data_IF_091136780969
#
_entry.id   IF_091136780969
#
_cell.length_a   1.000
_cell.length_b   1.000
_cell.length_c   1.000
_cell.angle_alpha   90.00
_cell.angle_beta   90.00
_cell.angle_gamma   90.00
#
_symmetry.space_group_name_H-M   'P 1'
#
loop_
_entity.id
_entity.type
_entity.pdbx_description
1 polymer ?
#
# COMPACT_ATOMS: atom_id res chain seq x y z
N UNK A 1 5.36 -24.40 -0.78
CA UNK A 1 6.05 -23.07 -1.24
C UNK A 1 5.54 -22.70 -2.62
N UNK A 2 4.35 -22.95 -3.35
CA UNK A 2 3.56 -22.27 -4.27
C UNK A 2 2.30 -21.13 -2.99
N UNK A 3 2.15 -21.63 -2.00
CA UNK A 3 0.96 -20.92 -0.98
C UNK A 3 1.87 -19.46 -0.70
N UNK A 4 3.36 -19.48 0.09
CA UNK A 4 4.12 -18.28 0.52
C UNK A 4 4.54 -17.92 -0.26
N UNK A 5 4.76 -18.05 -1.60
CA UNK A 5 5.16 -17.56 -3.04
C UNK A 5 4.08 -16.02 -3.27
N UNK A 6 2.96 -16.81 -3.37
CA UNK A 6 1.78 -16.12 -3.46
C UNK A 6 1.45 -14.87 -2.37
N UNK A 7 1.93 -15.22 -1.09
CA UNK A 7 1.53 -14.34 -0.05
C UNK A 7 2.53 -13.51 0.19
N UNK A 8 4.05 -13.91 -0.40
CA UNK A 8 5.10 -12.75 -0.78
C UNK A 8 5.06 -12.02 -1.34
N UNK A 9 4.25 -12.27 -2.44
CA UNK A 9 3.98 -11.25 -3.38
C UNK A 9 3.12 -9.93 -3.21
N UNK A 10 2.58 -10.84 -2.45
CA UNK A 10 0.84 -10.23 -2.01
C UNK A 10 1.56 -8.82 -1.20
N UNK A 11 2.17 -9.34 -0.28
CA UNK A 11 3.10 -8.62 1.29
C UNK A 11 4.24 -7.45 0.50
N UNK A 12 4.91 -7.73 -1.10
CA UNK A 12 5.77 -7.18 -1.65
C UNK A 12 4.81 -6.27 -2.16
N UNK A 13 3.49 -5.89 -2.84
CA UNK A 13 2.65 -5.19 -3.55
C UNK A 13 2.66 -4.29 -2.54
N UNK A 14 1.57 -4.94 -1.50
CA UNK A 14 1.29 -4.06 -0.71
C UNK A 14 2.39 -2.88 0.32
N UNK A 15 3.31 -3.72 0.49
CA UNK A 15 4.24 -2.78 1.17
C UNK A 15 4.98 -1.53 0.17
N UNK A 16 5.60 -1.99 -1.21
CA UNK A 16 5.59 -1.05 -2.01
C UNK A 16 4.42 -0.31 -2.34
N UNK A 17 3.43 -0.85 -2.31
CA UNK A 17 1.99 0.65 -2.27
C UNK A 17 2.19 1.57 -1.32
N UNK A 18 2.28 0.94 -0.54
CA UNK A 18 2.16 1.77 1.55
C UNK A 18 3.25 2.57 1.14
N UNK A 19 4.58 2.14 1.32
CA UNK A 19 5.78 3.39 1.04
C UNK A 19 5.88 4.12 0.08
N UNK A 20 5.26 3.77 -0.89
CA UNK A 20 5.05 4.91 -1.95
C UNK A 20 4.04 6.05 -1.22
N UNK A 21 2.81 6.01 -0.95
CA UNK A 21 1.61 6.74 -0.56
C UNK A 21 2.38 7.51 0.49
N UNK A 22 2.97 6.48 1.82
CA UNK A 22 3.98 7.50 2.70
C UNK A 22 4.72 8.40 1.97
N UNK A 23 5.40 8.08 1.05
CA UNK A 23 6.72 8.95 0.65
C UNK A 23 6.17 10.33 -0.46
N UNK A 24 4.54 9.69 -0.86
CA UNK A 24 3.96 11.11 -1.87
C UNK A 24 3.67 12.06 -0.82
N UNK A 25 3.02 11.39 0.02
CA UNK A 25 2.61 12.87 1.56
C UNK A 25 3.68 13.38 1.69
N UNK A 26 4.65 12.66 2.28
CA UNK A 26 5.97 13.47 2.94
C UNK A 26 6.64 14.59 1.96
N UNK A 27 6.77 14.19 0.72
CA UNK A 27 6.97 15.43 -0.60
C UNK A 27 5.98 16.23 -0.77
N UNK A 28 4.86 16.01 -0.69
CA UNK A 28 3.64 17.23 -0.78
C UNK A 28 3.93 18.25 0.20
N UNK A 29 3.99 17.67 2.08
CA UNK A 29 4.15 18.72 2.57
C UNK A 29 5.55 18.80 2.41
N UNK A 30 6.69 18.35 2.06
CA UNK A 30 8.35 18.83 1.73
C UNK A 30 8.34 20.12 0.80
N UNK A 31 7.32 20.18 -0.20
CA UNK A 31 7.06 20.93 -1.40
C UNK A 31 6.02 21.81 -0.93
N UNK A 32 5.54 22.06 0.15
CA UNK A 32 4.41 23.16 0.54
C UNK A 32 5.20 24.55 0.43
N UNK A 33 4.68 25.34 0.15
CA UNK A 33 5.75 27.11 0.05
C UNK A 33 4.97 27.81 1.32
N UNK A 34 3.50 27.48 2.11
CA UNK A 34 3.22 27.72 3.24
C UNK A 34 3.99 27.19 4.41
N UNK A 35 4.87 25.68 4.25
CA UNK A 35 5.38 25.34 5.54
C UNK A 35 4.24 23.82 5.58
N UNK A 36 5.27 22.83 6.41
CA UNK A 36 4.51 22.09 6.70
C UNK A 36 4.75 21.82 8.43
N UNK A 37 3.49 21.74 9.25
CA UNK A 37 3.32 21.79 10.50
C UNK A 37 3.34 20.55 11.24
N UNK A 38 3.75 19.60 10.46
CA UNK A 38 3.55 17.97 10.70
C UNK A 38 3.19 17.25 9.50
N UNK A 39 3.74 15.77 9.44
CA UNK A 39 3.76 14.59 8.45
C UNK A 39 2.26 13.88 8.80
N UNK A 40 1.55 13.86 8.06
CA UNK A 40 -0.17 13.50 8.01
C UNK A 40 0.09 12.71 6.58
N UNK A 41 -0.85 11.56 6.96
CA UNK A 41 -1.32 10.80 5.78
C UNK A 41 -2.83 11.68 5.30
N UNK A 42 -2.55 12.11 4.29
CA UNK A 42 -3.70 12.40 3.74
C UNK A 42 -4.82 11.47 3.10
N UNK A 43 -5.64 10.80 3.31
CA UNK A 43 -6.85 10.09 3.39
C UNK A 43 -7.61 10.84 2.68
N UNK A 44 -7.77 11.64 3.07
CA UNK A 44 -9.11 12.68 1.98
C UNK A 44 -8.60 13.07 0.32
N UNK A 45 -7.81 12.68 0.00
CA UNK A 45 -7.66 13.39 -1.56
C UNK A 45 -7.71 11.68 -2.05
N UNK A 46 -8.70 11.80 -2.33
CA UNK A 46 -9.28 10.87 -2.92
C UNK A 46 -8.94 10.62 -4.19
N UNK A 47 -8.63 11.36 -5.07
CA UNK A 47 -8.17 11.49 -5.95
C UNK A 47 -6.90 10.27 -6.59
N UNK A 48 -5.72 11.00 -5.56
CA UNK A 48 -4.77 9.93 -5.86
C UNK A 48 -4.87 8.78 -4.68
N UNK A 49 -5.51 8.81 -3.74
CA UNK A 49 -6.13 7.04 -3.33
C UNK A 49 -6.60 6.52 -4.40
N UNK A 50 -7.66 6.96 -4.90
CA UNK A 50 -8.21 5.64 -5.88
C UNK A 50 -7.11 5.42 -6.72
N UNK A 51 -5.87 5.68 -7.07
CA UNK A 51 -4.67 4.85 -7.79
C UNK A 51 -4.48 4.05 -7.21
N UNK A 52 -3.80 4.02 -5.46
CA UNK A 52 -3.39 3.39 -4.62
C UNK A 52 -4.23 2.48 -4.35
N UNK A 53 -5.36 2.61 -3.65
CA UNK A 53 -6.44 2.22 -3.26
C UNK A 53 -6.95 0.52 -4.05
N UNK A 54 -6.66 0.07 -5.23
CA UNK A 54 -6.75 -0.76 -6.10
C UNK A 54 -5.25 -1.65 -5.74
N UNK A 55 -4.05 -0.82 -5.88
CA UNK A 55 -3.37 -1.95 -5.73
C UNK A 55 -2.84 -2.63 -3.89
N UNK A 56 -3.20 -1.70 -3.25
CA UNK A 56 -3.66 -2.02 -1.83
C UNK A 56 -4.27 -3.34 -1.45
N UNK A 57 -5.37 -3.00 -2.23
CA UNK A 57 -6.63 -4.35 -2.01
C UNK A 57 -6.08 -5.46 -2.81
N UNK A 58 -5.32 -5.22 -3.99
CA UNK A 58 -4.75 -6.58 -5.01
C UNK A 58 -3.71 -7.10 -4.01
N UNK A 59 -2.60 -6.78 -3.01
CA UNK A 59 -1.84 -6.71 -2.49
C UNK A 59 -2.42 -8.07 -1.61
N UNK A 60 -3.19 -7.26 -0.44
CA UNK A 60 -3.95 -7.98 0.56
C UNK A 60 -4.97 -9.29 0.37
N UNK A 61 -5.44 -8.75 -0.89
CA UNK A 61 -5.96 -9.82 -1.72
C UNK A 61 -5.33 -10.92 -2.00
N UNK A 62 -3.89 -11.23 -2.29
CA UNK A 62 -2.92 -12.04 -2.69
C UNK A 62 -2.03 -12.93 -1.37
N UNK A 63 -2.00 -11.92 -0.42
CA UNK A 63 -2.10 -12.35 1.01
C UNK A 63 -2.94 -13.23 1.50
N UNK A 64 -4.33 -13.04 1.48
CA UNK A 64 -5.31 -13.72 1.97
C UNK A 64 -5.21 -15.53 1.43
N UNK A 65 -5.41 -14.99 -0.32
CA UNK A 65 -4.96 -16.10 -1.07
C UNK A 65 -4.07 -17.02 -0.60
N UNK A 66 -3.23 -16.32 -0.50
CA UNK A 66 -2.10 -17.01 -0.24
C UNK A 66 -1.65 -17.85 1.31
N UNK A 67 -2.60 -17.23 2.22
CA UNK A 67 -2.97 -18.55 3.43
C UNK A 67 -3.89 -19.54 3.13
N UNK A 68 -5.36 -18.72 2.26
CA UNK A 68 -6.34 -19.76 1.95
C UNK A 68 -5.73 -21.32 1.31
N UNK A 69 -4.70 -20.83 0.59
CA UNK A 69 -4.13 -21.72 -0.17
C UNK A 69 -3.41 -22.62 0.76
N UNK A 70 -2.40 -22.11 1.64
CA UNK A 70 -1.46 -22.60 2.67
C UNK A 70 -2.54 -23.75 3.75
N UNK A 71 -3.90 -23.42 4.01
CA UNK A 71 -5.08 -23.69 4.71
C UNK A 71 -5.79 -24.76 4.63
N UNK A 72 -5.63 -24.81 3.03
CA UNK A 72 -5.98 -26.14 1.93
C UNK A 72 -5.09 -27.36 1.77
N UNK A 73 -3.76 -27.24 2.29
CA UNK A 73 -2.88 -28.29 1.67
C UNK A 73 -2.51 -28.99 3.47
#
# INVERSE_FOLDING_TARGET
MKALIVFIAGLIVFGVTFAGWVYLNGLGCGMNPTGCSGFSLNWSDFEALQIFLPTFFLGAVLMVLGVWIWWRR
#
